data_IF_856138860732
#
_entry.id   IF_856138860732
#
_cell.length_a   1.000
_cell.length_b   1.000
_cell.length_c   1.000
_cell.angle_alpha   90.00
_cell.angle_beta   90.00
_cell.angle_gamma   90.00
#
_symmetry.space_group_name_H-M   'P 1'
#
loop_
_entity.id
_entity.type
_entity.pdbx_description
1 polymer ?
#
# COMPACT_ATOMS: atom_id res chain seq x y z
N UNK A 1 -41.12 -17.43 44.47
CA UNK A 1 -41.67 -18.07 43.50
C UNK A 1 -41.35 -17.22 42.03
N UNK A 2 -41.35 -15.92 42.32
CA UNK A 2 -41.08 -14.77 41.03
C UNK A 2 -39.44 -14.81 40.42
N UNK A 3 -38.58 -15.04 41.39
CA UNK A 3 -37.25 -15.01 41.08
C UNK A 3 -36.48 -16.06 40.54
N UNK A 4 -36.88 -17.57 41.06
CA UNK A 4 -37.28 -18.42 40.26
C UNK A 4 -37.42 -18.66 38.73
N UNK A 5 -38.66 -18.21 38.80
CA UNK A 5 -38.93 -17.88 36.76
C UNK A 5 -38.03 -17.43 36.34
N UNK A 6 -37.71 -16.20 36.27
CA UNK A 6 -37.00 -15.13 35.87
C UNK A 6 -35.60 -16.11 35.49
N UNK A 7 -35.38 -16.51 36.43
CA UNK A 7 -33.91 -17.53 36.24
C UNK A 7 -33.94 -18.49 35.41
N UNK A 8 -35.08 -19.17 35.32
CA UNK A 8 -35.14 -20.34 34.56
C UNK A 8 -35.60 -19.65 33.19
N UNK A 9 -36.89 -18.84 32.92
CA UNK A 9 -36.48 -18.11 31.36
C UNK A 9 -35.35 -17.41 31.52
N UNK A 10 -34.31 -16.33 31.84
CA UNK A 10 -32.96 -16.41 31.01
C UNK A 10 -32.19 -17.20 31.08
N UNK A 11 -31.87 -18.45 31.51
CA UNK A 11 -31.33 -19.95 30.75
C UNK A 11 -32.02 -20.71 30.18
N UNK A 12 -33.39 -20.35 29.84
CA UNK A 12 -33.86 -21.10 28.54
C UNK A 12 -33.50 -19.94 27.02
N UNK A 13 -33.77 -18.91 27.49
CA UNK A 13 -33.28 -18.13 26.57
C UNK A 13 -31.80 -17.70 26.02
N UNK A 14 -31.00 -18.03 27.06
CA UNK A 14 -29.61 -18.35 26.93
C UNK A 14 -29.64 -19.75 25.83
N UNK A 15 -30.04 -20.74 26.41
CA UNK A 15 -29.78 -21.70 26.05
C UNK A 15 -30.18 -21.91 24.19
N UNK A 16 -31.60 -21.47 24.17
CA UNK A 16 -32.43 -21.24 22.35
C UNK A 16 -30.96 -20.40 21.42
N UNK A 17 -30.67 -19.34 22.23
CA UNK A 17 -29.32 -18.38 21.58
C UNK A 17 -27.98 -19.16 20.77
N UNK A 18 -27.91 -20.43 21.97
CA UNK A 18 -26.74 -20.65 22.05
C UNK A 18 -26.51 -21.87 21.07
N UNK A 19 -28.10 -22.50 21.36
CA UNK A 19 -28.53 -23.55 19.87
C UNK A 19 -28.65 -23.27 18.69
N UNK A 20 -29.01 -22.17 18.09
CA UNK A 20 -29.32 -21.41 16.99
C UNK A 20 -28.10 -20.76 16.30
N UNK A 21 -27.29 -20.55 17.52
CA UNK A 21 -25.82 -19.83 16.88
C UNK A 21 -24.94 -21.05 16.50
N UNK A 22 -24.93 -22.48 17.09
CA UNK A 22 -24.63 -23.64 16.91
C UNK A 22 -24.67 -24.54 15.77
N UNK A 23 -26.43 -24.17 15.26
CA UNK A 23 -26.62 -24.93 14.09
C UNK A 23 -26.48 -24.01 13.07
N UNK A 24 -26.41 -22.74 13.34
CA UNK A 24 -26.12 -21.59 11.89
C UNK A 24 -24.71 -21.45 11.57
N UNK A 25 -23.77 -21.67 12.51
CA UNK A 25 -22.18 -22.65 12.06
C UNK A 25 -21.99 -23.77 11.45
N UNK A 26 -23.09 -24.43 12.01
CA UNK A 26 -22.84 -25.94 11.31
C UNK A 26 -23.32 -25.46 9.54
N UNK A 27 -24.61 -25.22 9.66
CA UNK A 27 -25.21 -24.82 8.44
C UNK A 27 -23.94 -24.09 7.31
N UNK A 28 -22.99 -23.29 7.97
CA UNK A 28 -22.09 -22.38 7.29
C UNK A 28 -20.99 -23.02 6.85
N UNK A 29 -20.68 -24.15 7.90
CA UNK A 29 -19.75 -24.63 7.26
C UNK A 29 -19.71 -25.72 6.50
N UNK A 30 -21.12 -26.47 6.28
CA UNK A 30 -21.61 -27.28 5.57
C UNK A 30 -21.64 -26.52 3.98
N UNK A 31 -21.94 -25.40 3.84
CA UNK A 31 -21.90 -24.97 2.73
C UNK A 31 -20.39 -24.32 2.39
N UNK A 32 -20.04 -24.25 2.76
CA UNK A 32 -18.54 -23.90 2.33
C UNK A 32 -17.98 -25.43 1.64
N UNK A 33 -17.98 -26.38 2.49
CA UNK A 33 -17.18 -27.92 2.29
C UNK A 33 -18.09 -28.25 1.33
N UNK A 34 -19.35 -28.31 0.84
CA UNK A 34 -20.60 -28.67 -0.17
C UNK A 34 -20.10 -27.94 -1.32
N UNK A 35 -19.28 -26.82 -1.40
CA UNK A 35 -19.12 -25.66 -2.74
C UNK A 35 -17.63 -25.95 -3.02
N UNK A 36 -16.82 -26.18 -1.85
CA UNK A 36 -15.72 -26.50 -2.94
C UNK A 36 -15.62 -28.16 -3.13
N UNK A 37 -16.59 -28.86 -2.75
CA UNK A 37 -16.58 -30.28 -3.23
C UNK A 37 -17.35 -30.03 -5.12
N UNK A 38 -18.02 -28.67 -5.34
CA UNK A 38 -18.35 -28.27 -6.31
C UNK A 38 -17.70 -28.08 -6.84
N UNK A 39 -16.72 -26.80 -6.73
CA UNK A 39 -15.71 -26.54 -7.56
C UNK A 39 -14.52 -27.18 -7.74
N UNK A 40 -14.00 -28.32 -7.27
CA UNK A 40 -12.89 -29.19 -7.04
C UNK A 40 -13.68 -30.60 -8.49
N UNK A 41 -15.15 -30.75 -8.40
CA UNK A 41 -15.86 -31.69 -9.39
C UNK A 41 -15.31 -30.79 -10.52
N UNK A 42 -16.22 -29.72 -10.55
CA UNK A 42 -16.29 -28.40 -11.85
C UNK A 42 -14.66 -28.81 -12.60
N UNK A 43 -13.66 -27.84 -12.02
CA UNK A 43 -12.60 -27.91 -12.57
C UNK A 43 -11.68 -29.33 -13.14
N UNK A 44 -11.62 -30.23 -12.26
CA UNK A 44 -11.36 -31.46 -12.86
C UNK A 44 -12.23 -32.33 -14.28
N UNK A 45 -13.68 -31.75 -14.35
CA UNK A 45 -14.21 -32.23 -15.27
C UNK A 45 -14.03 -30.90 -16.77
N UNK A 46 -13.18 -30.06 -16.03
CA UNK A 46 -13.14 -28.58 -17.05
C UNK A 46 -11.70 -29.11 -17.72
N UNK A 47 -10.61 -29.49 -16.92
CA UNK A 47 -9.28 -29.88 -17.24
C UNK A 47 -9.43 -31.29 -17.90
N UNK A 48 -10.62 -32.24 -17.92
CA UNK A 48 -10.65 -33.32 -18.52
C UNK A 48 -11.36 -33.42 -20.06
N UNK A 49 -12.11 -32.57 -19.72
CA UNK A 49 -13.43 -32.61 -21.23
C UNK A 49 -13.57 -31.50 -21.94
N UNK A 50 -12.61 -30.48 -21.58
CA UNK A 50 -12.59 -29.05 -22.71
C UNK A 50 -11.96 -29.56 -24.08
N UNK A 51 -12.39 -29.08 -24.94
CA UNK A 51 -12.06 -29.22 -26.23
C UNK A 51 -10.66 -28.36 -26.10
N UNK A 52 -10.14 -27.91 -25.53
CA UNK A 52 -8.48 -27.06 -26.13
C UNK A 52 -8.01 -27.56 -24.71
N UNK A 53 -6.16 -27.78 -24.35
CA UNK A 53 -5.72 -27.67 -23.99
C UNK A 53 -5.88 -26.72 -22.83
N UNK A 54 -5.84 -26.78 -21.38
CA UNK A 54 -5.88 -25.82 -20.37
C UNK A 54 -4.44 -25.04 -19.67
N UNK A 55 -4.32 -24.17 -19.28
CA UNK A 55 -3.19 -23.97 -19.15
C UNK A 55 -3.71 -24.14 -17.20
N UNK A 56 -3.29 -25.07 -16.35
CA UNK A 56 -3.75 -25.32 -15.14
C UNK A 56 -3.57 -24.02 -13.90
N UNK A 57 -2.65 -23.87 -14.15
CA UNK A 57 -1.88 -22.47 -13.39
C UNK A 57 -2.37 -20.80 -13.43
N UNK A 58 -2.98 -20.84 -14.80
CA UNK A 58 -3.02 -19.48 -15.38
C UNK A 58 -4.80 -19.94 -14.78
N UNK A 59 -5.56 -20.63 -15.15
CA UNK A 59 -6.84 -20.69 -15.01
C UNK A 59 -7.28 -20.75 -13.30
N UNK A 60 -6.08 -21.17 -12.11
CA UNK A 60 -6.71 -20.74 -11.16
C UNK A 60 -6.30 -19.82 -10.70
N UNK A 61 -5.20 -19.19 -11.26
CA UNK A 61 -4.81 -17.84 -11.19
C UNK A 61 -6.13 -16.64 -11.09
N UNK A 62 -6.16 -16.57 -12.08
CA UNK A 62 -7.83 -16.07 -12.96
C UNK A 62 -8.93 -16.44 -11.80
N UNK A 63 -9.13 -17.49 -12.15
CA UNK A 63 -10.57 -17.74 -10.89
C UNK A 63 -10.04 -17.21 -9.39
N UNK A 64 -8.94 -17.36 -8.77
CA UNK A 64 -8.57 -16.75 -7.73
C UNK A 64 -8.79 -15.20 -7.56
N UNK A 65 -8.10 -14.80 -8.49
CA UNK A 65 -8.38 -13.35 -8.62
C UNK A 65 -9.83 -12.58 -8.76
N UNK A 66 -10.43 -13.18 -9.99
CA UNK A 66 -11.82 -12.69 -9.89
C UNK A 66 -12.87 -13.11 -8.85
N UNK A 67 -12.58 -14.09 -7.97
CA UNK A 67 -13.00 -13.88 -6.79
C UNK A 67 -12.52 -13.19 -5.36
N UNK A 68 -11.81 -12.65 -5.58
CA UNK A 68 -10.61 -12.34 -4.30
C UNK A 68 -11.77 -10.27 -5.16
N UNK A 69 -11.32 -10.21 -6.62
CA UNK A 69 -11.79 -8.65 -7.15
C UNK A 69 -13.30 -8.58 -6.59
N UNK A 70 -14.14 -9.56 -6.62
CA UNK A 70 -15.62 -8.80 -5.82
C UNK A 70 -15.39 -8.53 -4.87
N UNK A 71 -14.81 -8.47 -3.54
CA UNK A 71 -14.69 -8.20 -2.55
C UNK A 71 -14.35 -7.10 -1.95
N UNK A 72 -13.22 -6.79 -2.61
CA UNK A 72 -12.44 -5.16 -3.26
C UNK A 72 -11.14 -5.26 -3.34
N UNK A 73 -10.48 -4.21 -3.69
CA UNK A 73 -9.28 -4.19 -4.76
C UNK A 73 -8.18 -4.15 -4.26
N UNK A 74 -7.78 -4.75 -2.84
CA UNK A 74 -6.95 -4.52 -1.84
C UNK A 74 -6.62 -6.47 -1.61
N UNK A 75 -7.88 -7.02 -1.68
CA UNK A 75 -7.59 -8.48 -1.44
C UNK A 75 -7.02 -9.50 -2.63
N UNK A 76 -6.26 -9.81 -2.96
CA UNK A 76 -4.93 -10.23 -3.98
C UNK A 76 -4.43 -11.97 -3.94
N UNK A 77 -4.27 -12.42 -4.69
CA UNK A 77 -3.85 -13.93 -4.67
C UNK A 77 -2.15 -13.39 -5.63
N UNK A 78 -1.02 -13.65 -4.70
CA UNK A 78 0.10 -14.31 -5.87
C UNK A 78 0.97 -15.25 -5.90
N UNK A 79 0.95 -16.06 -7.15
CA UNK A 79 1.56 -17.02 -7.36
C UNK A 79 2.93 -17.21 -6.93
N UNK A 80 3.93 -18.02 -6.67
CA UNK A 80 4.98 -18.41 -6.24
C UNK A 80 5.97 -17.09 -7.04
N UNK A 81 5.58 -16.93 -8.46
CA UNK A 81 6.61 -16.06 -9.01
C UNK A 81 6.57 -14.89 -9.00
N UNK A 82 5.51 -14.50 -8.38
CA UNK A 82 4.83 -13.30 -8.31
C UNK A 82 5.21 -12.65 -7.31
N UNK A 83 5.73 -13.62 -5.87
CA UNK A 83 5.93 -13.38 -4.73
C UNK A 83 7.20 -11.88 -4.35
N UNK A 84 7.94 -11.57 -5.61
CA UNK A 84 8.88 -10.61 -5.62
C UNK A 84 8.45 -9.29 -5.69
N UNK A 85 7.02 -9.21 -6.20
CA UNK A 85 6.11 -7.63 -6.43
C UNK A 85 5.97 -7.75 -4.64
N UNK A 86 5.23 -8.56 -4.02
CA UNK A 86 4.95 -8.11 -3.06
C UNK A 86 5.96 -7.77 -1.48
N UNK A 87 7.27 -8.34 -1.92
CA UNK A 87 8.48 -8.12 -0.93
C UNK A 87 8.92 -6.26 -1.56
N UNK A 88 8.51 -6.23 -2.56
CA UNK A 88 9.07 -5.11 -3.27
C UNK A 88 8.03 -3.55 -2.24
N UNK A 89 6.55 -4.36 -2.63
CA UNK A 89 5.88 -3.36 -1.70
C UNK A 89 6.20 -3.13 -0.18
N UNK A 90 6.58 -3.79 0.62
CA UNK A 90 6.76 -3.92 1.67
C UNK A 90 8.46 -3.26 2.35
N UNK A 91 9.16 -3.60 1.47
CA UNK A 91 10.85 -3.45 1.68
C UNK A 91 11.19 -2.26 1.02
N UNK A 92 10.46 -1.86 -0.37
CA UNK A 92 11.14 -0.72 -0.90
C UNK A 92 12.45 -1.33 -1.91
N UNK A 93 12.70 -2.71 -1.86
CA UNK A 93 13.90 -3.30 -2.50
C UNK A 93 13.04 -4.12 -3.35
N UNK A 94 14.57 -4.07 -4.62
CA UNK A 94 14.11 -4.63 -5.76
C UNK A 94 15.15 -5.01 -6.81
N UNK A 95 15.67 -6.07 -7.72
CA UNK A 95 16.46 -6.08 -8.17
C UNK A 95 16.42 -5.06 -9.60
N UNK A 96 17.23 -4.67 -9.96
CA UNK A 96 17.47 -3.31 -11.25
C UNK A 96 18.06 -2.80 -11.50
N UNK A 97 17.91 -1.32 -12.19
CA UNK A 97 18.38 -0.54 -12.92
C UNK A 97 18.89 0.70 -12.06
N UNK A 98 18.05 1.08 -10.67
CA UNK A 98 17.84 2.17 -9.83
C UNK A 98 17.25 3.72 -10.48
N UNK A 99 16.37 3.20 -11.16
CA UNK A 99 14.92 3.93 -11.60
C UNK A 99 14.05 4.26 -11.70
N UNK A 100 13.03 5.02 -11.41
CA UNK A 100 12.05 5.22 -11.44
C UNK A 100 11.40 5.66 -13.62
N UNK A 101 10.98 4.42 -13.68
CA UNK A 101 10.56 4.99 -15.31
C UNK A 101 8.91 4.99 -15.46
N UNK A 102 8.03 5.79 -16.16
CA UNK A 102 6.84 6.26 -16.90
C UNK A 102 6.25 6.07 -18.23
N UNK A 103 5.65 5.50 -18.81
CA UNK A 103 4.98 5.74 -20.01
C UNK A 103 4.85 7.09 -20.30
N UNK A 104 4.86 7.46 -21.30
CA UNK A 104 4.68 8.86 -21.96
C UNK A 104 3.62 8.22 -23.05
N UNK A 105 2.37 8.67 -23.17
CA UNK A 105 1.53 8.80 -24.34
C UNK A 105 1.88 9.91 -25.55
N UNK A 106 1.98 10.26 -25.91
CA UNK A 106 3.18 11.34 -26.64
C UNK A 106 3.65 10.83 -27.29
N UNK A 107 4.69 10.10 -26.67
CA UNK A 107 5.64 9.55 -27.02
C UNK A 107 5.59 8.10 -27.25
N UNK A 108 4.18 7.77 -27.07
CA UNK A 108 3.78 5.97 -27.10
C UNK A 108 5.20 5.00 -26.52
N UNK A 109 5.87 5.58 -25.75
CA UNK A 109 7.05 4.71 -25.16
C UNK A 109 7.09 5.20 -23.65
N UNK A 110 8.09 4.02 -23.01
CA UNK A 110 8.52 4.46 -21.64
C UNK A 110 9.96 5.55 -21.74
N UNK A 111 9.97 6.56 -20.70
CA UNK A 111 10.61 7.08 -20.49
C UNK A 111 11.62 6.57 -19.06
N UNK A 112 12.65 7.14 -19.01
CA UNK A 112 13.47 7.23 -17.30
C UNK A 112 13.01 8.66 -17.08
N UNK A 113 12.20 8.26 -16.07
CA UNK A 113 11.99 9.54 -15.38
C UNK A 113 12.35 10.42 -14.25
N UNK A 114 12.88 9.19 -13.52
CA UNK A 114 14.18 9.71 -12.84
C UNK A 114 15.15 8.71 -12.26
N UNK A 115 16.73 8.75 -12.75
CA UNK A 115 17.56 8.02 -12.00
C UNK A 115 17.87 8.03 -10.54
N UNK A 116 18.35 7.24 -9.69
CA UNK A 116 18.20 7.02 -8.20
C UNK A 116 20.12 7.56 -8.28
N UNK A 117 19.94 9.20 -7.32
CA UNK A 117 21.70 9.05 -7.37
C UNK A 117 22.36 8.09 -6.76
N UNK A 118 23.52 7.56 -7.16
CA UNK A 118 24.25 6.57 -7.10
C UNK A 118 24.06 5.14 -7.61
N UNK A 119 23.31 4.92 -8.25
CA UNK A 119 22.45 3.88 -8.31
C UNK A 119 23.03 3.21 -9.79
N UNK A 120 22.76 2.50 -10.77
CA UNK A 120 23.20 1.37 -11.86
C UNK A 120 23.17 2.77 -13.26
N UNK A 121 21.77 3.18 -13.28
CA UNK A 121 21.14 3.97 -13.90
C UNK A 121 21.91 4.94 -13.99
N UNK A 122 22.02 5.79 -12.78
CA UNK A 122 23.22 7.03 -12.83
C UNK A 122 24.11 6.89 -13.05
N UNK A 123 25.08 5.95 -12.48
CA UNK A 123 26.48 5.93 -12.80
C UNK A 123 26.51 5.84 -13.96
N UNK A 124 26.05 5.34 -15.41
CA UNK A 124 26.61 5.11 -16.61
C UNK A 124 25.97 6.39 -17.40
N UNK A 125 25.41 7.62 -16.85
CA UNK A 125 24.67 8.63 -16.89
C UNK A 125 23.48 8.99 -17.95
N UNK A 126 22.34 7.47 -17.50
CA UNK A 126 21.22 7.90 -18.12
C UNK A 126 20.91 9.39 -17.30
N UNK A 127 19.87 9.95 -17.74
CA UNK A 127 19.53 11.14 -17.61
C UNK A 127 17.70 11.14 -17.50
N UNK A 128 17.06 12.04 -17.07
CA UNK A 128 15.71 12.55 -16.68
C UNK A 128 15.12 12.52 -18.50
N UNK A 129 13.90 12.01 -18.81
CA UNK A 129 13.60 12.37 -19.65
C UNK A 129 14.09 11.34 -21.05
N UNK A 130 15.19 10.71 -20.81
CA UNK A 130 15.82 9.37 -21.66
C UNK A 130 14.83 8.48 -22.28
N UNK A 131 14.34 8.21 -23.56
CA UNK A 131 13.70 6.91 -24.04
C UNK A 131 13.82 6.00 -24.38
N UNK A 132 13.49 5.25 -23.64
CA UNK A 132 13.71 3.44 -23.86
C UNK A 132 13.51 2.89 -24.83
N UNK A 133 14.49 2.91 -26.04
CA UNK A 133 14.42 2.20 -27.49
C UNK A 133 14.83 0.79 -27.73
N UNK A 134 15.55 0.03 -26.50
CA UNK A 134 15.58 -1.37 -26.44
C UNK A 134 16.48 -2.07 -25.63
N UNK A 135 16.11 -3.33 -25.09
CA UNK A 135 16.75 -3.99 -24.12
C UNK A 135 17.50 -5.22 -24.86
N UNK A 136 18.63 -5.22 -24.49
CA UNK A 136 20.29 -6.78 -25.22
C UNK A 136 19.34 -6.81 -26.62
N UNK A 137 19.23 -5.80 -27.26
CA UNK A 137 19.21 -5.65 -28.71
C UNK A 137 17.67 -5.98 -29.09
N UNK A 138 16.93 -6.12 -28.36
CA UNK A 138 15.33 -6.53 -28.93
C UNK A 138 14.77 -4.77 -28.77
N UNK A 139 14.05 -4.31 -29.98
CA UNK A 139 13.88 -3.27 -29.73
C UNK A 139 12.41 -3.30 -29.52
N UNK A 140 12.17 -2.22 -28.78
CA UNK A 140 10.58 -2.35 -28.43
C UNK A 140 9.77 -1.12 -28.99
N UNK A 141 8.70 -2.01 -29.29
CA UNK A 141 7.47 -1.04 -30.49
C UNK A 141 7.16 -0.42 -29.99
N UNK A 142 6.54 1.01 -30.13
CA UNK A 142 5.87 1.76 -29.67
C UNK A 142 4.14 1.26 -29.42
N UNK A 143 3.88 1.84 -27.75
CA UNK A 143 2.58 1.38 -27.37
C UNK A 143 1.49 2.27 -28.21
N UNK A 144 0.90 1.85 -29.26
CA UNK A 144 -0.58 2.77 -29.76
C UNK A 144 -1.74 2.39 -29.56
N UNK A 145 -1.83 1.85 -28.76
CA UNK A 145 -3.23 1.44 -28.02
C UNK A 145 -3.55 2.98 -27.11
N UNK A 146 -4.67 3.36 -27.02
CA UNK A 146 -5.55 4.41 -26.19
C UNK A 146 -5.60 4.02 -25.17
N UNK A 147 -5.92 2.60 -25.03
CA UNK A 147 -6.41 1.96 -24.00
C UNK A 147 -5.46 1.90 -22.44
N UNK A 148 -5.94 2.66 -21.37
CA UNK A 148 -5.15 2.80 -20.06
C UNK A 148 -4.47 1.67 -19.23
N UNK A 149 -5.86 0.03 -19.92
CA UNK A 149 -4.42 -1.23 -19.30
C UNK A 149 -3.66 -1.44 -20.18
N UNK A 150 -4.04 -1.59 -21.44
CA UNK A 150 -2.81 -1.71 -22.26
C UNK A 150 -1.32 -0.94 -22.17
N UNK A 151 -1.61 0.66 -21.71
CA UNK A 151 -0.47 1.39 -21.55
C UNK A 151 0.13 1.40 -20.17
N UNK A 152 -0.78 0.48 -19.64
CA UNK A 152 0.02 0.04 -18.31
C UNK A 152 0.43 -1.54 -18.19
N UNK A 153 0.01 -2.17 -19.11
CA UNK A 153 0.43 -3.68 -19.16
C UNK A 153 1.59 -3.11 -20.16
N UNK A 154 1.72 -2.21 -20.75
CA UNK A 154 3.33 -2.39 -21.77
C UNK A 154 4.41 -1.79 -20.97
N UNK A 155 4.28 -0.51 -19.85
CA UNK A 155 4.79 0.18 -19.01
C UNK A 155 5.67 -1.24 -17.97
N UNK A 156 4.49 -2.12 -17.43
CA UNK A 156 5.20 -2.79 -17.25
C UNK A 156 6.18 -4.07 -17.17
N UNK A 157 6.00 -4.45 -18.55
CA UNK A 157 6.70 -5.03 -19.63
C UNK A 157 8.20 -4.79 -19.25
N UNK A 158 7.70 -3.81 -20.09
CA UNK A 158 9.59 -2.83 -20.14
C UNK A 158 10.32 -2.68 -18.59
N UNK A 159 9.58 -2.37 -17.59
CA UNK A 159 9.77 -2.31 -16.16
C UNK A 159 10.71 -3.62 -15.66
N UNK A 160 9.68 -5.06 -15.95
CA UNK A 160 10.45 -6.24 -15.68
C UNK A 160 11.26 -6.15 -16.40
N UNK A 161 11.63 -6.24 -17.52
CA UNK A 161 13.04 -6.13 -18.41
C UNK A 161 13.84 -5.68 -18.05
N UNK A 162 13.79 -4.61 -17.25
CA UNK A 162 14.50 -4.17 -16.70
C UNK A 162 15.47 -4.49 -15.32
N UNK A 163 14.74 -5.69 -14.60
CA UNK A 163 14.59 -6.09 -13.61
C UNK A 163 15.27 -7.66 -14.07
N UNK A 164 15.71 -8.04 -13.01
CA UNK A 164 16.39 -9.46 -13.14
C UNK A 164 17.07 -10.25 -11.77
N UNK A 165 18.06 -10.83 -11.90
CA UNK A 165 18.87 -11.46 -10.99
C UNK A 165 20.18 -10.37 -10.99
N UNK A 166 20.29 -10.18 -9.21
CA UNK A 166 21.31 -9.41 -8.75
C UNK A 166 23.26 -9.98 -9.60
N UNK A 167 23.56 -8.64 -10.30
CA UNK A 167 24.69 -8.77 -10.83
C UNK A 167 24.88 -8.95 -12.02
N UNK A 168 23.80 -9.21 -13.09
CA UNK A 168 23.37 -9.41 -14.52
C UNK A 168 23.34 -8.22 -15.19
N UNK A 169 24.41 -8.20 -16.41
CA UNK A 169 24.57 -7.03 -17.00
C UNK A 169 23.57 -7.27 -18.78
N UNK A 170 22.78 -6.02 -18.82
CA UNK A 170 22.40 -6.19 -19.85
C UNK A 170 22.38 -4.56 -21.03
N UNK A 171 22.38 -4.64 -22.05
CA UNK A 171 22.47 -3.37 -22.71
C UNK A 171 20.83 -2.37 -22.75
N UNK A 172 20.77 -1.74 -22.47
CA UNK A 172 20.00 -0.55 -22.72
C UNK A 172 20.38 0.59 -23.62
N UNK A 173 19.27 0.87 -24.77
CA UNK A 173 19.32 1.27 -25.65
C UNK A 173 18.83 2.69 -25.38
N UNK A 174 18.74 3.94 -25.10
CA UNK A 174 17.78 5.18 -25.01
C UNK A 174 18.16 6.24 -25.78
N UNK A 175 17.04 7.25 -26.63
CA UNK A 175 17.29 8.22 -27.26
C UNK A 175 17.08 9.43 -26.32
N UNK A 176 18.05 10.47 -26.36
CA UNK A 176 17.96 11.46 -25.31
C UNK A 176 17.41 12.76 -25.96
N UNK A 177 16.35 13.50 -25.77
CA UNK A 177 15.34 14.50 -26.82
C UNK A 177 16.12 15.24 -26.21
N UNK A 178 17.10 15.86 -25.56
CA UNK A 178 17.57 16.87 -25.73
C UNK A 178 19.17 17.28 -26.58
N UNK A 179 19.80 15.92 -26.98
CA UNK A 179 20.78 16.04 -28.18
C UNK A 179 19.83 15.51 -29.45
N UNK A 180 18.88 15.12 -29.49
CA UNK A 180 18.30 13.77 -30.74
C UNK A 180 19.35 12.43 -30.66
N UNK A 181 20.25 12.29 -29.96
CA UNK A 181 20.94 11.08 -29.89
C UNK A 181 20.18 9.76 -29.32
N UNK A 182 21.01 8.78 -30.08
CA UNK A 182 20.94 7.81 -29.18
C UNK A 182 22.34 7.31 -28.13
N UNK A 183 22.38 6.64 -27.00
CA UNK A 183 23.30 5.99 -26.43
C UNK A 183 22.55 4.72 -26.46
N UNK A 184 23.76 3.71 -26.34
CA UNK A 184 23.93 2.29 -25.27
C UNK A 184 24.73 2.05 -24.44
N UNK A 185 24.30 1.56 -23.50
CA UNK A 185 24.64 1.74 -22.03
C UNK A 185 24.54 -0.11 -21.41
N UNK A 186 25.55 -0.14 -21.19
CA UNK A 186 25.92 -1.61 -20.14
C UNK A 186 25.36 -1.36 -18.78
N UNK A 187 24.70 -2.11 -18.65
CA UNK A 187 24.37 -1.95 -16.79
C UNK A 187 24.49 -2.98 -16.02
N UNK A 188 25.07 -3.00 -15.14
CA UNK A 188 24.85 -4.40 -14.14
C UNK A 188 23.74 -4.05 -13.14
N UNK A 189 22.83 -5.19 -12.80
CA UNK A 189 21.66 -5.33 -12.07
C UNK A 189 22.00 -5.05 -10.98
N UNK A 190 21.43 -4.72 -9.54
CA UNK A 190 21.94 -4.57 -8.44
C UNK A 190 20.89 -4.65 -7.48
N UNK A 191 20.72 -4.93 -6.18
CA UNK A 191 19.84 -4.53 -4.90
C UNK A 191 19.55 -3.18 -5.28
N UNK A 192 18.26 -2.94 -5.52
CA UNK A 192 17.74 -1.27 -5.31
C UNK A 192 17.26 -1.07 -3.93
N UNK A 193 17.35 -0.23 -3.45
CA UNK A 193 16.34 0.26 -1.72
C UNK A 193 16.24 1.56 -2.63
N UNK A 194 14.77 1.51 -2.73
CA UNK A 194 13.99 3.31 -2.90
C UNK A 194 14.39 3.98 -1.65
N UNK A 195 14.45 5.19 -1.66
CA UNK A 195 14.33 6.22 -0.68
C UNK A 195 12.70 6.88 -0.11
N UNK A 196 12.26 6.42 0.88
CA UNK A 196 11.29 7.05 1.29
C UNK A 196 10.86 8.62 1.35
N UNK A 197 12.38 8.72 1.41
CA UNK A 197 12.24 10.46 1.91
C UNK A 197 13.01 11.14 0.64
N UNK A 198 12.01 11.75 -0.29
CA UNK A 198 12.82 12.16 -1.96
C UNK A 198 13.11 13.11 -2.19
N UNK A 199 12.92 14.06 -0.83
CA UNK A 199 13.11 15.70 -0.67
C UNK A 199 13.77 15.80 0.69
N UNK A 200 14.29 16.40 1.15
CA UNK A 200 14.85 17.31 2.36
C UNK A 200 15.52 18.48 1.86
N UNK A 201 14.75 19.47 2.05
CA UNK A 201 15.75 21.03 2.24
C UNK A 201 14.92 21.97 3.04
N UNK A 202 15.76 23.09 3.22
CA UNK A 202 15.29 24.36 3.67
C UNK A 202 14.74 25.00 2.70
N UNK A 203 13.43 25.48 2.98
CA UNK A 203 12.69 26.40 2.08
C UNK A 203 12.44 27.82 2.19
N UNK A 204 13.06 27.76 3.83
CA UNK A 204 13.10 29.20 4.14
C UNK A 204 14.45 29.32 5.10
N UNK A 205 14.75 30.16 5.65
CA UNK A 205 15.94 29.89 6.82
C UNK A 205 15.43 29.29 8.15
N UNK A 206 13.75 29.02 8.57
CA UNK A 206 13.66 28.83 9.52
C UNK A 206 12.65 27.56 9.65
N UNK A 207 12.15 26.93 7.95
CA UNK A 207 11.14 26.24 7.91
C UNK A 207 12.12 25.00 6.51
N UNK A 208 11.84 23.91 7.75
CA UNK A 208 12.27 22.35 7.02
C UNK A 208 11.21 21.84 6.18
N UNK A 209 11.60 20.92 4.94
CA UNK A 209 10.34 20.42 4.07
C UNK A 209 10.97 18.94 4.16
N UNK A 210 10.73 17.98 3.78
CA UNK A 210 10.33 16.63 3.91
C UNK A 210 9.41 15.87 3.27
N UNK A 211 9.35 15.41 1.94
CA UNK A 211 8.64 14.24 1.06
C UNK A 211 8.61 13.60 1.31
N UNK A 212 8.02 12.41 1.64
CA UNK A 212 7.95 11.05 1.72
C UNK A 212 6.95 10.35 0.57
N UNK A 213 7.29 9.56 -0.17
CA UNK A 213 6.74 8.96 -0.89
C UNK A 213 5.84 7.99 -0.62
N UNK A 214 6.33 7.01 0.40
CA UNK A 214 5.80 6.13 0.43
C UNK A 214 6.13 5.45 2.08
N UNK A 215 5.88 4.66 2.88
CA UNK A 215 6.25 3.70 3.64
C UNK A 215 6.65 2.57 3.70
N UNK A 216 7.78 2.23 3.79
CA UNK A 216 8.79 1.07 3.64
C UNK A 216 9.73 1.09 4.77
N UNK A 217 9.95 -0.45 4.94
CA UNK A 217 11.24 -0.41 6.27
C UNK A 217 12.44 0.61 6.07
N UNK A 218 12.52 0.98 7.20
CA UNK A 218 13.21 2.00 7.54
C UNK A 218 12.71 3.80 7.09
N UNK A 219 11.78 3.58 6.80
CA UNK A 219 11.25 4.71 6.33
C UNK A 219 11.37 6.32 7.97
N UNK A 220 10.93 5.85 9.27
CA UNK A 220 11.17 6.52 10.21
C UNK A 220 12.65 7.10 10.20
N UNK A 221 13.22 6.37 10.19
CA UNK A 221 14.78 6.21 10.58
C UNK A 221 15.65 7.40 9.44
N UNK A 222 14.77 7.47 7.98
CA UNK A 222 15.13 8.40 7.12
C UNK A 222 14.41 9.90 7.65
N UNK A 223 13.40 10.14 7.71
CA UNK A 223 12.66 10.90 8.48
C UNK A 223 13.71 11.43 9.59
N UNK A 224 13.85 10.69 10.23
CA UNK A 224 14.82 11.01 11.74
C UNK A 224 15.85 11.73 11.10
N UNK A 225 16.76 11.20 10.54
CA UNK A 225 17.87 11.95 9.91
C UNK A 225 17.57 13.12 9.23
N UNK A 226 16.61 13.14 8.13
CA UNK A 226 16.54 14.10 7.44
C UNK A 226 15.67 15.41 8.60
N UNK A 227 15.01 15.32 9.58
CA UNK A 227 14.51 16.21 11.16
C UNK A 227 15.90 16.73 11.17
N UNK A 228 16.52 15.79 11.83
CA UNK A 228 18.60 16.08 12.30
C UNK A 228 18.74 17.02 11.66
N UNK A 229 19.25 17.13 10.25
CA UNK A 229 19.90 18.12 9.49
C UNK A 229 19.30 18.96 8.83
N UNK A 230 17.85 19.54 9.07
CA UNK A 230 17.29 19.87 8.96
C UNK A 230 17.30 21.13 10.18
N UNK A 231 17.25 20.79 11.55
CA UNK A 231 16.82 21.52 12.92
C UNK A 231 18.66 21.88 12.82
N UNK A 232 19.63 21.06 12.60
CA UNK A 232 21.17 21.57 12.52
C UNK A 232 21.39 22.61 11.41
N UNK A 233 20.98 22.94 10.48
CA UNK A 233 20.62 24.07 9.39
C UNK A 233 19.37 25.19 10.00
N UNK A 234 19.31 24.69 10.94
CA UNK A 234 18.21 25.92 11.55
C UNK A 234 16.44 26.06 11.42
N UNK A 235 15.90 24.74 10.75
CA UNK A 235 15.10 24.58 11.02
C UNK A 235 14.15 24.86 12.07
N UNK A 236 13.08 25.75 12.63
CA UNK A 236 12.36 25.84 13.60
C UNK A 236 10.88 25.39 13.69
N UNK A 237 10.14 24.88 12.37
CA UNK A 237 9.13 24.37 11.85
C UNK A 237 9.10 23.34 11.16
N UNK A 238 8.53 22.78 10.54
CA UNK A 238 8.42 21.04 9.59
C UNK A 238 6.97 21.32 8.49
N UNK A 239 7.62 21.02 7.29
CA UNK A 239 6.26 20.67 6.52
C UNK A 239 6.60 19.32 6.38
N UNK A 240 5.91 18.41 6.56
CA UNK A 240 5.49 17.26 6.34
C UNK A 240 5.13 16.71 5.00
N UNK A 241 5.02 16.49 3.64
CA UNK A 241 4.55 16.38 2.37
C UNK A 241 4.27 15.04 2.67
N UNK A 242 2.88 14.63 2.23
CA UNK A 242 2.20 12.89 2.03
C UNK A 242 1.64 13.32 1.27
N UNK A 243 1.43 14.50 -0.34
CA UNK A 243 0.82 14.09 -1.23
C UNK A 243 1.57 13.20 -2.03
N UNK A 244 -0.13 12.31 -2.66
CA UNK A 244 0.39 11.25 -3.46
C UNK A 244 1.30 9.80 -3.17
N UNK A 245 1.57 9.78 -1.43
CA UNK A 245 1.86 8.73 -0.29
C UNK A 245 0.92 7.84 -0.81
N UNK A 246 0.64 6.80 -1.04
CA UNK A 246 -0.48 5.63 -1.54
C UNK A 246 -0.60 5.27 0.15
N UNK A 247 0.53 5.13 1.02
CA UNK A 247 1.24 4.36 2.41
C UNK A 247 1.64 3.64 2.49
N UNK A 248 2.00 2.27 2.85
CA UNK A 248 2.76 1.37 3.38
C UNK A 248 2.71 0.44 4.13
N UNK A 249 3.37 -0.23 5.29
CA UNK A 249 4.32 -0.51 6.51
C UNK A 249 3.45 0.48 6.91
N UNK A 250 2.22 -0.40 8.05
CA UNK A 250 1.79 0.50 9.32
C UNK A 250 2.56 0.64 10.39
N UNK A 251 3.32 -0.42 10.75
CA UNK A 251 4.75 -0.07 11.56
C UNK A 251 5.62 1.11 11.22
N UNK A 252 5.82 1.59 10.50
CA UNK A 252 6.61 2.84 10.14
C UNK A 252 5.64 3.61 9.92
N UNK A 253 4.43 3.90 9.85
CA UNK A 253 3.69 5.20 9.92
C UNK A 253 3.62 5.35 11.72
N UNK A 254 3.20 4.02 12.18
CA UNK A 254 3.83 4.41 13.85
C UNK A 254 4.56 5.03 14.47
N UNK A 255 6.32 4.46 13.99
CA UNK A 255 7.42 5.11 14.24
C UNK A 255 7.15 6.41 13.80
N UNK A 256 6.93 6.53 12.90
CA UNK A 256 6.82 7.92 12.03
C UNK A 256 5.89 9.19 12.95
N UNK A 257 5.00 8.64 13.76
CA UNK A 257 4.50 9.62 14.39
C UNK A 257 4.97 8.96 15.97
N UNK A 258 5.53 8.45 16.40
CA UNK A 258 6.45 8.47 17.66
C UNK A 258 7.59 9.54 17.49
N UNK A 259 8.08 10.12 16.39
CA UNK A 259 9.21 10.92 16.27
C UNK A 259 8.36 12.20 16.81
N UNK A 260 7.22 12.28 17.44
CA UNK A 260 7.05 13.29 17.38
C UNK A 260 5.55 13.95 18.40
N UNK A 261 5.66 12.31 18.81
CA UNK A 261 4.26 11.92 20.32
C UNK A 261 4.99 11.28 21.38
N UNK A 262 5.14 11.25 22.39
CA UNK A 262 5.50 10.84 23.73
C UNK A 262 5.33 9.72 23.62
N UNK A 263 6.07 8.78 24.13
CA UNK A 263 6.01 6.89 24.55
C UNK A 263 4.79 6.61 24.96
N UNK A 264 4.40 5.75 24.79
CA UNK A 264 2.65 5.29 25.63
C UNK A 264 1.60 5.71 25.17
N UNK A 265 1.48 6.59 24.04
CA UNK A 265 0.25 7.33 23.38
C UNK A 265 -0.07 5.96 21.85
N UNK A 266 -1.11 5.78 22.09
CA UNK A 266 -2.18 5.26 20.28
C UNK A 266 -1.80 5.75 19.51
N UNK A 267 -1.49 5.31 18.88
CA UNK A 267 -1.44 5.69 16.77
C UNK A 267 -2.68 5.02 16.40
N UNK A 268 -2.73 4.17 16.49
CA UNK A 268 -4.11 3.11 15.49
C UNK A 268 -4.28 1.70 16.49
N UNK A 269 -5.67 1.35 16.09
CA UNK A 269 -6.30 0.65 16.45
C UNK A 269 -7.03 -0.75 15.34
N UNK A 270 -6.48 -1.93 15.08
CA UNK A 270 -7.27 -2.95 13.82
C UNK A 270 -8.29 -3.21 14.75
N UNK A 271 -9.57 -3.79 14.06
CA UNK A 271 -10.47 -4.97 14.38
C UNK A 271 -10.90 -5.50 13.29
N UNK A 272 -10.53 -6.53 13.22
CA UNK A 272 -11.03 -7.51 12.81
C UNK A 272 -12.45 -8.75 12.95
N UNK A 273 -13.00 -9.58 12.09
CA UNK A 273 -13.67 -9.98 12.49
C UNK A 273 -13.21 -11.28 13.97
N UNK A 274 -11.85 -11.62 13.74
CA UNK A 274 -11.48 -12.66 14.34
C UNK A 274 -10.76 -11.68 15.42
N UNK A 275 -11.17 -11.69 16.61
CA UNK A 275 -10.85 -10.42 17.75
C UNK A 275 -9.35 -10.51 18.10
N UNK A 276 -8.87 -12.29 17.61
CA UNK A 276 -7.47 -12.22 17.98
C UNK A 276 -6.74 -11.77 17.37
N UNK A 277 -6.71 -10.86 16.06
CA UNK A 277 -6.04 -10.14 14.79
C UNK A 277 -6.51 -8.63 15.89
N UNK A 278 -7.27 -8.57 16.66
CA UNK A 278 -7.42 -6.93 17.16
C UNK A 278 -5.83 -6.37 17.84
N UNK A 279 -5.46 -5.42 17.69
CA UNK A 279 -4.10 -4.90 17.68
C UNK A 279 -4.38 -3.34 18.15
N UNK A 280 -3.79 -2.76 19.24
CA UNK A 280 -3.40 -1.33 19.33
C UNK A 280 -2.27 -0.95 19.32
N UNK A 281 -1.53 -0.32 18.12
CA UNK A 281 -0.61 0.21 18.10
C UNK A 281 0.20 1.43 18.88
N UNK A 282 0.94 1.42 19.89
CA UNK A 282 1.58 3.08 20.18
C UNK A 282 2.83 3.18 20.35
N UNK A 283 2.90 4.07 20.45
CA UNK A 283 4.11 4.94 20.49
C UNK A 283 5.02 4.37 21.32
N UNK A 284 6.47 3.69 21.46
CA UNK A 284 7.39 2.46 21.99
C UNK A 284 8.71 3.46 22.77
N UNK A 285 9.02 4.25 21.49
CA UNK A 285 10.26 5.35 21.62
C UNK A 285 10.38 6.70 22.55
N UNK A 286 10.95 7.26 23.25
CA UNK A 286 10.62 8.67 23.28
C UNK A 286 10.78 9.62 22.15
N UNK A 287 9.96 10.41 22.08
CA UNK A 287 9.86 11.51 20.69
C UNK A 287 11.03 12.51 20.54
N UNK A 288 11.55 12.20 19.56
CA UNK A 288 12.70 12.94 18.40
C UNK A 288 12.23 14.69 18.84
N UNK A 289 11.02 15.51 18.57
CA UNK A 289 10.97 16.31 18.80
C UNK A 289 9.12 16.48 19.08
N UNK A 290 8.54 17.36 20.05
CA UNK A 290 7.48 16.99 20.69
C UNK A 290 6.94 18.71 20.33
N UNK A 291 7.68 19.86 20.99
CA UNK A 291 7.64 21.05 20.21
C UNK A 291 7.48 21.61 19.01
N UNK A 292 8.27 20.93 17.94
CA UNK A 292 8.44 21.58 16.83
C UNK A 292 6.87 22.07 16.12
N UNK A 293 6.54 23.10 15.76
CA UNK A 293 5.47 23.44 14.89
C UNK A 293 5.10 22.40 13.56
N UNK A 294 4.44 21.50 12.82
CA UNK A 294 3.95 21.06 11.92
C UNK A 294 2.72 20.58 11.13
N UNK A 295 3.34 21.13 10.17
CA UNK A 295 2.17 21.01 8.90
C UNK A 295 2.28 19.40 8.24
N UNK A 296 1.30 19.26 7.92
CA UNK A 296 1.58 18.25 7.17
C UNK A 296 0.63 18.44 6.10
N UNK A 297 0.81 18.17 5.05
CA UNK A 297 0.27 18.06 3.69
C UNK A 297 -0.32 16.78 3.00
N UNK A 298 -1.85 17.02 2.23
CA UNK A 298 -2.05 15.69 2.03
C UNK A 298 -2.92 16.15 0.66
N UNK A 299 -3.01 15.07 0.16
CA UNK A 299 -4.49 15.26 -0.97
C UNK A 299 -4.97 13.63 -1.43
N UNK A 300 -5.70 13.69 -2.15
CA UNK A 300 -6.86 12.66 -2.73
C UNK A 300 -5.40 11.01 -3.18
N UNK A 301 -4.49 11.41 -3.28
CA UNK A 301 -3.62 10.45 -3.29
C UNK A 301 -2.82 10.05 -2.03
N UNK A 302 -2.84 11.11 -1.04
CA UNK A 302 -2.57 10.13 0.53
C UNK A 302 -3.49 9.18 0.89
N UNK A 303 -2.98 7.76 1.08
CA UNK A 303 -3.68 6.67 1.92
C UNK A 303 -3.51 6.13 2.60
N UNK A 304 -4.09 4.87 3.68
CA UNK A 304 -3.45 3.97 4.23
C UNK A 304 -2.34 4.72 5.70
N UNK A 305 -1.39 4.49 5.29
CA UNK A 305 -0.15 4.59 6.81
C UNK A 305 0.28 5.94 6.36
N UNK A 306 -0.18 6.92 5.64
CA UNK A 306 -0.04 8.06 5.17
C UNK A 306 -1.56 9.16 6.08
N UNK A 307 -2.38 8.48 5.75
CA UNK A 307 -3.97 8.70 6.73
C UNK A 307 -3.74 8.44 8.08
N UNK A 308 -2.96 7.49 8.28
CA UNK A 308 -2.34 6.77 9.83
C UNK A 308 -1.88 7.82 10.75
N UNK A 309 -0.69 8.36 9.86
CA UNK A 309 0.29 9.26 10.17
C UNK A 309 -0.50 10.91 10.50
N UNK A 310 -1.15 11.52 9.26
CA UNK A 310 -1.96 12.26 9.17
C UNK A 310 -2.69 12.37 10.25
N UNK A 311 -3.53 11.27 10.46
CA UNK A 311 -5.00 11.70 11.46
C UNK A 311 -4.13 11.23 12.95
N UNK A 312 -3.41 10.78 13.31
CA UNK A 312 -2.91 10.50 14.80
C UNK A 312 -2.19 11.95 14.69
N UNK A 313 -1.29 12.73 14.53
CA UNK A 313 -0.94 14.17 14.49
C UNK A 313 -2.27 14.87 14.50
N UNK A 314 -3.33 14.81 13.96
CA UNK A 314 -3.82 15.64 13.92
C UNK A 314 -5.07 15.75 15.16
N UNK A 315 -5.30 14.20 15.20
CA UNK A 315 -6.11 14.16 16.84
C UNK A 315 -5.14 14.05 18.16
N UNK A 316 -4.45 14.00 18.06
CA UNK A 316 -3.01 15.17 18.97
C UNK A 316 -2.84 16.22 19.33
N UNK A 317 -3.75 17.08 18.29
CA UNK A 317 -3.56 18.58 18.30
C UNK A 317 -1.43 18.81 17.77
N UNK A 318 -1.39 17.72 17.37
CA UNK A 318 0.50 18.11 17.01
C UNK A 318 1.28 18.66 15.74
N UNK A 319 0.17 18.47 14.95
CA UNK A 319 0.12 19.32 12.99
C UNK A 319 -0.85 19.97 13.30
N UNK A 320 -1.35 20.45 12.29
CA UNK A 320 -2.08 21.16 10.87
C UNK A 320 -2.23 20.32 9.87
N UNK A 321 -3.40 19.59 9.60
CA UNK A 321 -3.26 19.30 8.44
C UNK A 321 -3.59 20.15 7.08
N UNK A 322 -3.15 20.43 5.87
CA UNK A 322 -3.31 21.48 4.79
C UNK A 322 -3.40 20.55 3.66
N UNK A 323 -4.47 20.55 2.78
CA UNK A 323 -4.64 20.84 1.49
C UNK A 323 -5.89 20.10 1.22
N UNK A 324 -6.41 18.45 0.68
CA UNK A 324 -7.16 18.02 0.06
C UNK A 324 -7.74 16.75 1.23
N UNK A 325 -8.77 16.27 1.02
CA UNK A 325 -9.34 15.20 1.77
C UNK A 325 -8.82 13.99 0.96
N UNK A 326 -7.86 13.43 2.17
CA UNK A 326 -7.22 12.14 1.52
C UNK A 326 -8.47 10.85 1.15
N UNK A 327 -7.58 9.73 0.55
CA UNK A 327 -8.19 8.86 -0.63
C UNK A 327 -9.06 7.93 0.68
N UNK A 328 -9.12 7.94 1.61
CA UNK A 328 -10.00 6.84 2.82
C UNK A 328 -9.83 5.70 2.43
N UNK A 329 -8.96 5.10 2.86
CA UNK A 329 -8.32 3.52 2.56
C UNK A 329 -8.21 3.05 4.80
N UNK A 330 -9.17 2.65 5.10
CA UNK A 330 -9.06 2.51 6.47
C UNK A 330 -9.17 0.87 6.64
N UNK A 331 -8.49 0.12 5.74
CA UNK A 331 -8.86 -1.52 5.65
C UNK A 331 -7.22 -2.01 5.76
N UNK A 332 -6.56 -2.86 6.45
CA UNK A 332 -6.20 -3.36 6.45
C UNK A 332 -5.60 -4.81 5.89
N UNK A 333 -4.68 -5.34 4.99
CA UNK A 333 -4.10 -6.37 4.77
C UNK A 333 -3.52 -6.95 5.45
N UNK A 334 -3.43 -8.27 5.44
CA UNK A 334 -2.25 -9.48 5.73
C UNK A 334 -2.47 -10.05 5.32
N UNK A 335 -0.66 -10.86 4.97
CA UNK A 335 -0.20 -11.69 3.95
C UNK A 335 -0.43 -13.56 4.94
N UNK A 336 -0.95 -13.91 3.86
CA UNK A 336 -1.13 -15.41 4.65
C UNK A 336 -0.39 -16.06 3.39
N UNK A 337 0.72 -17.06 3.86
CA UNK A 337 1.18 -18.15 2.91
C UNK A 337 0.25 -19.17 2.66
N UNK A 338 0.03 -19.71 1.24
CA UNK A 338 -0.80 -20.72 0.93
C UNK A 338 0.14 -22.06 0.54
N UNK A 339 -0.29 -23.26 0.20
CA UNK A 339 0.67 -24.45 -0.73
C UNK A 339 1.03 -23.71 -1.86
N UNK A 340 2.34 -24.52 -2.06
CA UNK A 340 3.24 -23.76 -2.90
C UNK A 340 3.99 -22.76 -3.42
N UNK A 341 4.12 -22.20 -1.94
CA UNK A 341 4.79 -20.60 -2.08
C UNK A 341 3.32 -19.44 -2.61
N UNK A 342 2.37 -19.80 -2.76
CA UNK A 342 1.36 -18.48 -2.97
C UNK A 342 1.09 -17.85 -1.82
N UNK A 343 1.22 -16.69 -2.08
CA UNK A 343 0.34 -15.74 -0.88
C UNK A 343 -0.68 -15.06 -1.43
N UNK A 344 -1.52 -15.21 -0.30
CA UNK A 344 -3.53 -14.31 -0.10
C UNK A 344 -2.47 -13.22 0.68
N UNK A 345 -3.13 -11.64 -0.09
CA UNK A 345 -3.06 -10.81 0.74
C UNK A 345 -4.62 -10.51 0.94
N UNK A 346 -4.56 -10.40 2.28
CA UNK A 346 -6.67 -10.39 2.56
C UNK A 346 -6.79 -9.15 3.39
N UNK A 347 -7.65 -8.84 2.78
CA UNK A 347 -8.19 -7.39 4.14
C UNK A 347 -8.86 -8.33 4.90
N UNK A 348 -8.03 -8.05 5.95
CA UNK A 348 -8.40 -8.76 7.56
C UNK A 348 -9.39 -7.93 8.27
N UNK A 349 -9.10 -6.62 8.31
CA UNK A 349 -9.85 -5.37 9.61
C UNK A 349 -9.81 -4.23 9.01
N UNK A 350 -10.49 -3.19 9.41
CA UNK A 350 -10.41 -1.67 9.49
C UNK A 350 -9.38 -1.01 11.11
N UNK A 351 -8.88 -0.37 10.89
CA UNK A 351 -8.07 0.57 11.08
C UNK A 351 -8.88 2.00 11.92
N UNK A 352 -8.76 2.48 12.76
CA UNK A 352 -9.52 3.09 13.75
C UNK A 352 -7.93 4.45 14.50
N UNK A 353 -7.90 5.71 14.43
CA UNK A 353 -7.03 6.61 14.83
C UNK A 353 -7.46 7.01 15.76
N UNK A 354 -6.58 7.68 16.87
CA UNK A 354 -6.76 7.77 18.41
C UNK A 354 -8.38 8.25 18.41
N UNK A 355 -8.85 9.59 17.96
CA UNK A 355 -10.02 9.89 18.44
C UNK A 355 -11.12 9.01 17.90
N UNK A 356 -10.73 7.80 17.35
CA UNK A 356 -11.97 6.49 17.18
C UNK A 356 -12.42 6.90 15.59
N UNK A 357 -12.14 7.71 15.24
CA UNK A 357 -12.30 7.31 13.58
C UNK A 357 -11.66 6.43 12.95
N UNK A 358 -12.53 5.66 12.16
CA UNK A 358 -12.21 5.20 10.79
C UNK A 358 -12.38 6.29 9.61
N UNK A 359 -10.95 5.99 9.08
CA UNK A 359 -10.77 6.86 8.02
C UNK A 359 -11.29 6.42 6.00
N UNK A 360 -12.30 5.10 6.16
CA UNK A 360 -12.51 4.37 5.55
C UNK A 360 -13.88 4.96 4.62
N UNK A 361 -13.50 5.54 3.18
CA UNK A 361 -14.56 6.58 3.20
C UNK A 361 -15.32 5.73 1.83
N UNK A 362 -14.96 4.41 1.74
CA UNK A 362 -15.82 3.41 0.91
C UNK A 362 -16.15 2.48 1.23
N UNK A 363 -17.48 1.54 0.69
CA UNK A 363 -17.66 0.34 0.70
C UNK A 363 -17.76 -0.15 -0.70
N UNK A 364 -17.52 -1.37 -0.55
CA UNK A 364 -17.23 -2.69 -1.31
C UNK A 364 -18.24 -3.30 -1.99
N UNK A 365 -19.38 -3.15 -3.11
CA UNK A 365 -20.74 -3.85 -3.58
C UNK A 365 -19.90 -4.13 -5.29
N UNK A 366 -19.59 -5.67 -5.39
CA UNK A 366 -18.84 -6.58 -6.51
C UNK A 366 -17.79 -5.64 -6.53
N UNK A 367 -17.09 -5.47 -5.66
CA UNK A 367 -15.54 -5.38 -6.17
C UNK A 367 -15.61 -3.55 -6.13
N UNK A 368 -16.28 -2.58 -6.29
CA UNK A 368 -16.41 -2.03 -6.85
C UNK A 368 -17.00 -0.75 -6.08
N UNK A 369 -16.20 0.43 -5.54
CA UNK A 369 -15.57 1.46 -4.07
C UNK A 369 -17.03 2.23 -4.42
N UNK A 370 -17.90 2.12 -3.54
CA UNK A 370 -18.82 2.82 -3.55
C UNK A 370 -18.62 3.89 -2.40
N UNK A 371 -18.43 5.45 -3.03
CA UNK A 371 -18.62 6.36 -1.81
C UNK A 371 -19.66 6.46 -0.74
N UNK A 372 -19.42 6.86 0.44
CA UNK A 372 -20.36 6.59 1.42
C UNK A 372 -20.71 8.41 1.37
N UNK A 373 -22.02 8.94 1.70
CA UNK A 373 -22.40 9.99 1.68
C UNK A 373 -21.87 10.74 2.79
N UNK A 374 -21.62 11.85 2.93
CA UNK A 374 -21.52 12.94 3.65
C UNK A 374 -21.95 13.35 4.80
N UNK A 375 -23.08 12.52 4.22
CA UNK A 375 -24.44 12.86 5.44
C UNK A 375 -24.23 11.83 6.40
N UNK A 376 -23.43 11.36 6.21
CA UNK A 376 -23.33 9.57 6.74
C UNK A 376 -22.03 9.97 8.43
N UNK A 377 -21.24 11.14 7.38
CA UNK A 377 -19.99 10.93 8.22
C UNK A 377 -20.15 11.67 9.76
N UNK A 378 -19.62 10.93 10.81
CA UNK A 378 -19.55 11.22 12.24
C UNK A 378 -18.42 12.55 13.01
N UNK A 379 -18.97 12.90 13.77
CA UNK A 379 -18.08 13.89 14.14
C UNK A 379 -17.25 13.08 15.80
N UNK A 380 -15.93 13.72 15.53
CA UNK A 380 -15.11 13.04 16.70
C UNK A 380 -14.43 14.41 17.25
N UNK A 381 -13.37 13.96 18.15
CA UNK A 381 -12.68 15.16 18.82
C UNK A 381 -11.08 14.77 18.48
N UNK A 382 -10.93 15.78 18.91
CA UNK A 382 -9.02 15.89 18.63
C UNK A 382 -8.91 16.08 20.55
N UNK A 383 -7.81 15.66 20.46
CA UNK A 383 -6.85 16.22 22.31
C UNK A 383 -8.05 17.25 23.01
N UNK A 384 -7.31 18.35 22.10
CA UNK A 384 -7.79 19.66 22.42
C UNK A 384 -9.24 20.11 21.88
N UNK A 385 -10.29 18.94 21.93
CA UNK A 385 -11.88 19.57 21.52
C UNK A 385 -12.30 19.65 20.09
N UNK A 386 -10.97 20.28 19.60
CA UNK A 386 -11.77 20.28 17.65
C UNK A 386 -12.43 19.38 17.43
N UNK A 387 -13.40 19.57 16.60
CA UNK A 387 -14.10 19.24 16.09
C UNK A 387 -13.37 18.34 14.69
N UNK A 388 -13.51 16.74 14.40
CA UNK A 388 -13.03 16.32 12.88
C UNK A 388 -13.69 15.35 12.72
N UNK A 389 -13.95 15.26 11.38
CA UNK A 389 -14.75 14.02 11.13
C UNK A 389 -14.16 13.32 10.07
N UNK A 390 -15.09 11.53 9.89
CA UNK A 390 -14.11 10.76 9.32
C UNK A 390 -14.51 10.75 7.72
#
# INVERSE_FOLDING_TARGET
>A
MNKIRCIITICLAAMTMAASAQTATSNHNFEVAKNLDIFNALYRDLDLYYVDTLDAAKNIDNAANYMLEMLDPYTEYYAEDNSADLRQLTTGKYVGIGALTTFRPDLKRCIVAQPFAGMPADQVGILPGDIIMAIDGKQLDPCTSADKKAQTDYANSVTNQLRGEPGTTFELKVRRPTTGRTYTYKITRRNITRPSVTLAAMVTDSVGYIRLSQFIDGTSNEIRRALVDLKQRGARRLVLDLRNNPGGVLEEAVKTVNLFIPRGREVVTTRSKVKELNHTYKTTLDAQDTDLPIIVLTNEGSASAAEITSGALQDYDRALIMGRRTYGKGLVQQSRELPYKGILKLTTGKYYIPSGRCVQAYKFEDGLPVHLPDSLAHEFRTTAGRIVRD
#
